data_IF_498410174774
#
_entry.id   IF_498410174774
#
_cell.length_a   1.000
_cell.length_b   1.000
_cell.length_c   1.000
_cell.angle_alpha   90.00
_cell.angle_beta   90.00
_cell.angle_gamma   90.00
#
_symmetry.space_group_name_H-M   'P 1'
#
loop_
_entity.id
_entity.type
_entity.pdbx_description
1 polymer ?
#
# COMPACT_ATOMS: atom_id res chain seq x y z
N UNK A 1 78.64 0.39 -10.82
CA UNK A 1 79.07 0.89 -9.15
C UNK A 1 78.69 1.79 -9.32
N UNK A 2 77.97 2.49 -8.57
CA UNK A 2 77.68 3.42 -7.26
C UNK A 2 75.84 3.31 -6.88
N UNK A 3 75.96 2.99 -5.61
CA UNK A 3 75.08 2.92 -5.13
C UNK A 3 74.19 4.49 -4.72
N UNK A 4 73.00 5.33 -4.08
CA UNK A 4 72.69 6.59 -3.87
C UNK A 4 71.24 6.02 -3.71
N UNK A 5 69.92 6.70 -3.10
CA UNK A 5 70.27 6.59 -1.87
C UNK A 5 68.54 6.80 -1.43
N UNK A 6 67.98 6.07 -0.39
CA UNK A 6 66.67 5.83 0.30
C UNK A 6 66.69 7.79 0.66
N UNK A 7 65.28 8.20 0.09
CA UNK A 7 65.07 9.36 0.72
C UNK A 7 63.46 8.84 1.20
N UNK A 8 63.57 8.90 2.40
CA UNK A 8 62.28 9.26 3.41
C UNK A 8 61.85 10.52 3.51
N UNK A 9 60.71 10.40 3.71
CA UNK A 9 60.25 12.39 3.18
C UNK A 9 58.49 12.20 2.74
N UNK A 10 58.03 12.60 3.92
CA UNK A 10 57.04 13.29 4.38
C UNK A 10 55.57 13.26 3.81
N UNK A 11 54.64 12.46 4.09
CA UNK A 11 52.90 12.75 4.59
C UNK A 11 52.72 14.26 4.05
N UNK A 12 52.13 14.30 2.79
CA UNK A 12 51.47 15.81 2.59
C UNK A 12 51.04 15.82 1.28
N UNK A 13 49.49 15.94 1.31
CA UNK A 13 49.13 16.35 -0.21
C UNK A 13 49.15 15.44 -1.59
N UNK A 14 48.40 14.25 -1.53
CA UNK A 14 46.87 14.00 -2.37
C UNK A 14 46.07 13.75 -1.84
N UNK A 15 44.91 14.49 -2.25
CA UNK A 15 43.66 14.42 -2.42
C UNK A 15 42.63 14.37 -1.04
N UNK A 16 42.57 15.59 -0.84
CA UNK A 16 40.83 15.92 -0.31
C UNK A 16 39.98 15.46 -0.81
N UNK A 17 39.71 14.42 -1.71
CA UNK A 17 38.43 14.39 -2.48
C UNK A 17 37.33 12.89 -1.60
N UNK A 18 37.38 13.10 -0.52
CA UNK A 18 36.67 12.03 0.17
C UNK A 18 35.38 13.11 1.15
N UNK A 19 35.72 14.17 1.46
CA UNK A 19 34.95 14.73 2.21
C UNK A 19 33.43 15.52 1.45
N UNK A 20 33.77 15.67 -0.07
CA UNK A 20 32.62 16.44 -0.72
C UNK A 20 31.49 15.16 -1.08
N UNK A 21 31.85 14.10 -1.25
CA UNK A 21 31.15 12.59 -1.73
C UNK A 21 29.56 12.39 -1.22
N UNK A 22 30.41 12.39 0.26
CA UNK A 22 29.08 11.61 1.00
C UNK A 22 28.30 12.63 1.52
N UNK A 23 28.70 14.40 1.76
CA UNK A 23 27.29 14.52 1.57
C UNK A 23 26.86 14.97 0.56
N UNK A 24 27.36 15.44 -0.88
CA UNK A 24 26.40 15.36 -1.72
C UNK A 24 25.81 14.32 -1.89
N UNK A 25 26.08 13.10 -1.70
CA UNK A 25 25.38 11.31 -1.90
C UNK A 25 24.02 12.24 -0.96
N UNK A 26 24.39 12.55 0.13
CA UNK A 26 23.41 12.59 1.40
C UNK A 26 22.07 13.61 0.78
N UNK A 27 22.57 14.58 -0.02
CA UNK A 27 21.73 15.84 -0.67
C UNK A 27 21.01 14.98 -1.42
N UNK A 28 21.64 14.39 -2.52
CA UNK A 28 20.96 13.71 -3.61
C UNK A 28 20.19 12.91 -3.54
N UNK A 29 20.44 12.16 -2.48
CA UNK A 29 19.08 10.86 -1.65
C UNK A 29 18.40 11.52 -1.26
N UNK A 30 18.27 12.54 0.22
CA UNK A 30 17.07 13.50 0.35
C UNK A 30 15.93 14.21 -0.78
N UNK A 31 16.95 15.16 -1.91
CA UNK A 31 16.41 15.59 -2.75
C UNK A 31 15.59 14.78 -4.11
N UNK A 32 16.16 13.36 -4.31
CA UNK A 32 15.38 12.66 -4.46
C UNK A 32 14.13 11.72 -4.13
N UNK A 33 14.24 11.65 -2.93
CA UNK A 33 13.07 11.07 -1.60
C UNK A 33 11.94 12.10 -1.95
N UNK A 34 12.46 13.57 -1.80
CA UNK A 34 11.02 14.75 -1.55
C UNK A 34 10.49 14.95 -3.08
N UNK A 35 11.79 14.73 -4.28
CA UNK A 35 11.43 14.25 -5.22
C UNK A 35 10.09 12.90 -5.44
N UNK A 36 10.42 12.10 -5.16
CA UNK A 36 9.53 10.97 -4.91
C UNK A 36 8.40 10.71 -4.13
N UNK A 37 8.46 11.37 -2.89
CA UNK A 37 7.27 12.01 -2.26
C UNK A 37 6.45 12.35 -2.94
N UNK A 38 7.03 14.02 -3.50
CA UNK A 38 6.23 14.66 -4.10
C UNK A 38 5.53 14.27 -5.44
N UNK A 39 6.09 13.34 -5.97
CA UNK A 39 5.94 12.18 -6.96
C UNK A 39 4.89 11.53 -6.73
N UNK A 40 5.09 11.01 -5.55
CA UNK A 40 3.74 10.09 -5.16
C UNK A 40 2.50 10.56 -4.56
N UNK A 41 2.77 11.98 -4.08
CA UNK A 41 1.24 12.94 -4.26
C UNK A 41 0.81 12.83 -6.22
N UNK A 42 1.81 13.58 -6.86
CA UNK A 42 1.45 13.56 -8.14
C UNK A 42 0.38 12.38 -8.49
N UNK A 43 1.07 11.38 -8.32
CA UNK A 43 0.39 9.88 -8.77
C UNK A 43 -0.70 9.51 -7.74
N UNK A 44 -0.40 9.87 -6.70
CA UNK A 44 -1.89 10.13 -6.17
C UNK A 44 -3.46 10.62 -6.44
N UNK A 45 -3.30 11.84 -7.29
CA UNK A 45 -3.58 12.63 -8.64
C UNK A 45 -3.81 11.79 -9.62
N UNK A 46 -2.73 11.65 -10.66
CA UNK A 46 -2.25 10.73 -11.69
C UNK A 46 -3.37 9.26 -11.34
N UNK A 47 -3.09 8.77 -10.44
CA UNK A 47 -4.26 7.57 -9.71
C UNK A 47 -5.64 8.23 -10.12
N UNK A 48 -6.23 9.24 -9.94
CA UNK A 48 -7.20 9.38 -10.36
C UNK A 48 -7.92 8.67 -11.55
N UNK A 49 -7.42 7.63 -11.88
CA UNK A 49 -8.00 6.85 -12.90
C UNK A 49 -7.79 7.24 -14.24
N UNK A 50 -6.18 7.24 -14.50
CA UNK A 50 -5.64 7.11 -15.77
C UNK A 50 -5.64 6.04 -16.75
N UNK A 51 -6.63 4.80 -16.02
CA UNK A 51 -6.99 3.82 -17.09
C UNK A 51 -8.14 2.39 -16.57
N UNK A 52 -7.41 2.65 -14.79
CA UNK A 52 -8.17 1.42 -13.56
C UNK A 52 -9.74 2.42 -13.89
N UNK A 53 -10.61 1.65 -15.17
CA UNK A 53 -12.15 1.54 -14.65
C UNK A 53 -12.19 0.11 -13.72
N UNK A 54 -12.30 0.61 -12.60
CA UNK A 54 -13.18 0.02 -11.62
C UNK A 54 -14.83 -0.42 -12.24
N UNK A 55 -14.91 -1.88 -12.15
CA UNK A 55 -16.80 -1.87 -12.43
C UNK A 55 -16.99 -1.32 -10.88
N UNK A 56 -18.49 -1.55 -11.06
CA UNK A 56 -19.16 -1.11 -9.73
C UNK A 56 -19.16 -1.96 -8.95
N UNK A 57 -18.96 -1.49 -7.81
CA UNK A 57 -19.37 -2.71 -6.50
C UNK A 57 -20.74 -2.66 -5.96
N UNK A 58 -20.95 -3.91 -5.36
CA UNK A 58 -21.82 -4.22 -4.74
C UNK A 58 -21.79 -4.35 -3.19
N UNK A 59 -22.17 -3.25 -2.33
CA UNK A 59 -22.78 -3.75 -1.05
C UNK A 59 -24.10 -3.95 -0.37
N UNK A 60 -23.56 -5.57 0.25
CA UNK A 60 -24.61 -5.49 0.56
C UNK A 60 -24.30 -5.83 2.51
N UNK A 61 -24.82 -5.01 2.71
CA UNK A 61 -24.49 -5.03 4.26
C UNK A 61 -25.29 -5.95 6.02
N UNK A 62 -26.21 -6.18 4.72
CA UNK A 62 -27.00 -7.79 5.43
C UNK A 62 -26.45 -9.33 5.59
N UNK A 63 -25.92 -8.93 4.69
CA UNK A 63 -24.86 -10.24 4.13
C UNK A 63 -23.36 -10.03 5.03
N UNK A 64 -23.07 -8.75 5.31
CA UNK A 64 -21.54 -8.42 5.28
C UNK A 64 -20.81 -8.47 4.22
N UNK A 65 -21.28 -8.20 2.89
CA UNK A 65 -20.56 -8.43 2.10
C UNK A 65 -20.26 -7.34 0.91
N UNK A 66 -19.13 -7.55 0.28
CA UNK A 66 -18.50 -6.27 -0.59
C UNK A 66 -17.72 -7.03 -1.83
N UNK A 67 -18.82 -7.06 -3.06
CA UNK A 67 -18.74 -7.42 -4.19
C UNK A 67 -17.62 -7.24 -5.12
N UNK A 68 -16.97 -7.21 -6.35
CA UNK A 68 -16.12 -6.34 -7.00
C UNK A 68 -15.65 -7.12 -8.05
N UNK A 69 -15.55 -6.67 -9.47
CA UNK A 69 -14.51 -7.11 -10.16
C UNK A 69 -13.26 -6.46 -10.31
N UNK A 70 -12.41 -7.38 -9.97
CA UNK A 70 -11.03 -7.20 -9.82
C UNK A 70 -10.21 -6.26 -8.73
N UNK A 71 -10.83 -4.64 -8.99
CA UNK A 71 -10.73 -3.60 -7.81
C UNK A 71 -11.53 -2.89 -6.82
N UNK A 72 -11.36 -2.52 -5.82
CA UNK A 72 -12.04 -1.95 -4.86
C UNK A 72 -11.96 -0.42 -5.20
N UNK A 73 -13.16 0.31 -5.75
CA UNK A 73 -12.92 2.09 -5.50
C UNK A 73 -14.53 1.93 -5.10
N UNK A 74 -14.78 2.16 -3.83
CA UNK A 74 -16.06 2.99 -3.05
C UNK A 74 -16.24 4.27 -3.49
N UNK A 75 -17.60 4.48 -4.14
CA UNK A 75 -18.34 6.00 -3.73
C UNK A 75 -17.96 6.95 -2.75
N UNK A 76 -18.68 7.99 -2.44
CA UNK A 76 -18.67 8.84 -1.36
C UNK A 76 -19.60 7.68 -0.31
N UNK A 77 -20.90 7.57 -1.08
CA UNK A 77 -21.84 7.30 -0.25
C UNK A 77 -22.06 5.45 -0.07
N UNK A 78 -21.53 4.84 -0.40
CA UNK A 78 -20.39 3.25 -0.15
C UNK A 78 -19.66 3.20 0.85
N UNK A 79 -18.84 4.28 0.60
CA UNK A 79 -17.74 4.91 1.90
C UNK A 79 -18.62 5.11 3.13
N UNK A 80 -19.46 6.20 3.37
CA UNK A 80 -20.11 6.35 3.87
C UNK A 80 -21.09 5.30 5.01
N UNK A 81 -21.57 4.70 4.21
CA UNK A 81 -22.68 3.12 4.41
C UNK A 81 -21.50 2.47 5.24
N UNK A 82 -20.30 2.31 4.68
CA UNK A 82 -19.50 1.01 4.94
C UNK A 82 -18.81 1.74 6.72
N UNK A 83 -18.47 2.90 6.15
CA UNK A 83 -17.84 3.31 7.14
C UNK A 83 -18.82 3.04 8.62
N UNK A 84 -20.05 3.46 8.59
CA UNK A 84 -20.94 3.38 9.25
C UNK A 84 -21.39 2.13 9.79
N UNK A 85 -21.40 1.28 9.44
CA UNK A 85 -21.41 -0.58 9.31
C UNK A 85 -20.24 -0.81 10.45
N UNK A 86 -18.99 -0.17 10.39
CA UNK A 86 -17.82 -0.51 11.21
C UNK A 86 -17.63 0.10 12.14
N UNK A 87 -17.81 1.65 12.37
CA UNK A 87 -18.31 1.95 13.88
C UNK A 87 -19.18 1.67 14.28
N UNK A 88 -19.99 1.15 13.95
CA UNK A 88 -21.69 0.60 15.08
C UNK A 88 -21.11 -1.01 14.88
N UNK A 89 -20.51 -1.06 14.62
CA UNK A 89 -20.19 -3.14 15.10
C UNK A 89 -19.66 -2.99 16.51
N UNK A 90 -20.45 -4.41 16.65
CA UNK A 90 -20.43 -5.14 18.24
C UNK A 90 -18.89 -5.61 18.14
N UNK A 91 -17.83 -6.10 19.02
CA UNK A 91 -16.87 -6.70 18.89
C UNK A 91 -15.54 -5.81 19.13
N UNK A 92 -14.33 -6.19 19.90
CA UNK A 92 -13.17 -5.45 19.62
C UNK A 92 -12.21 -5.95 18.12
N UNK A 93 -12.95 -6.76 17.61
CA UNK A 93 -12.09 -7.18 16.32
C UNK A 93 -12.99 -7.43 15.19
N UNK A 94 -12.21 -6.97 13.73
CA UNK A 94 -12.92 -6.68 12.78
C UNK A 94 -12.41 -8.09 11.59
N UNK A 95 -12.77 -8.89 11.25
CA UNK A 95 -11.95 -9.64 10.45
C UNK A 95 -12.31 -9.66 8.77
N UNK A 96 -11.47 -9.35 8.10
CA UNK A 96 -12.19 -9.39 6.59
C UNK A 96 -11.05 -9.97 5.55
N UNK A 97 -11.93 -11.06 5.22
CA UNK A 97 -11.91 -12.41 4.24
C UNK A 97 -11.95 -11.49 3.06
N UNK A 98 -11.08 -11.65 2.15
CA UNK A 98 -10.96 -11.37 0.60
C UNK A 98 -11.05 -12.75 0.11
N UNK A 99 -11.52 -12.69 -0.97
CA UNK A 99 -11.50 -13.93 -2.38
C UNK A 99 -11.24 -12.70 -4.03
N UNK A 100 -10.79 -13.69 -4.41
CA UNK A 100 -10.22 -13.19 -6.13
C UNK A 100 -10.33 -14.41 -6.68
N UNK A 101 -11.04 -14.72 -7.60
CA UNK A 101 -11.19 -16.05 -8.34
C UNK A 101 -9.37 -16.45 -9.13
N UNK A 102 -8.79 -17.04 -8.90
CA UNK A 102 -7.27 -17.57 -9.20
C UNK A 102 -7.25 -17.22 -10.76
N UNK A 103 -8.21 -17.82 -11.66
CA UNK A 103 -8.63 -17.60 -13.11
C UNK A 103 -8.03 -15.66 -13.58
N UNK A 104 -8.29 -15.06 -12.32
CA UNK A 104 -8.07 -13.40 -12.48
C UNK A 104 -6.60 -13.00 -12.46
N UNK A 105 -5.66 -12.70 -13.26
CA UNK A 105 -4.19 -12.27 -13.28
C UNK A 105 -4.43 -11.01 -12.25
N UNK A 106 -2.89 -11.65 -11.32
CA UNK A 106 -2.79 -10.96 -10.12
C UNK A 106 -3.57 -10.70 -9.52
N UNK A 107 -4.66 -12.12 -9.09
CA UNK A 107 -5.40 -12.25 -8.13
C UNK A 107 -4.82 -11.76 -6.68
N UNK A 108 -3.78 -12.59 -5.93
CA UNK A 108 -3.14 -12.64 -4.81
C UNK A 108 -2.94 -10.71 -4.31
N UNK A 109 -2.20 -9.92 -5.68
CA UNK A 109 -2.04 -8.74 -5.52
C UNK A 109 -3.13 -8.03 -5.55
N UNK A 110 -4.00 -8.03 -6.22
CA UNK A 110 -4.98 -7.20 -6.83
C UNK A 110 -6.59 -7.74 -5.11
N UNK A 111 -6.02 -9.11 -4.35
CA UNK A 111 -6.81 -9.26 -3.37
C UNK A 111 -6.18 -8.24 -1.80
N UNK A 112 -4.60 -8.39 -1.95
CA UNK A 112 -4.06 -7.55 -1.23
C UNK A 112 -4.39 -5.94 -1.17
N UNK A 113 -4.33 -5.43 -2.51
CA UNK A 113 -4.60 -4.20 -2.49
C UNK A 113 -5.95 -3.91 -1.93
N UNK A 114 -7.13 -4.78 -2.59
CA UNK A 114 -8.47 -4.51 -2.07
C UNK A 114 -8.43 -4.84 -0.49
N UNK A 115 -8.02 -5.53 0.33
CA UNK A 115 -7.83 -5.78 1.61
C UNK A 115 -7.30 -4.52 2.36
N UNK A 116 -6.52 -3.84 1.72
CA UNK A 116 -5.80 -2.64 2.55
C UNK A 116 -6.34 -1.61 2.50
N UNK A 117 -7.25 -1.33 0.95
CA UNK A 117 -7.75 -0.52 0.82
C UNK A 117 -9.19 -0.20 2.18
N UNK A 118 -9.70 -1.11 2.31
CA UNK A 118 -10.72 -1.52 3.60
C UNK A 118 -10.28 -0.98 4.37
N UNK A 119 -8.94 -1.76 5.05
CA UNK A 119 -8.10 -1.69 6.10
C UNK A 119 -7.95 -0.33 6.38
N UNK A 120 -7.30 0.51 5.23
CA UNK A 120 -7.21 2.06 5.55
C UNK A 120 -8.40 2.92 5.74
N UNK A 121 -9.52 2.49 5.30
CA UNK A 121 -10.70 3.28 5.31
C UNK A 121 -11.19 2.96 6.79
N UNK A 122 -11.09 1.88 7.45
CA UNK A 122 -11.54 1.55 8.46
C UNK A 122 -10.83 2.16 9.86
N UNK A 123 -9.26 2.50 9.40
CA UNK A 123 -8.21 3.14 10.50
C UNK A 123 -8.18 4.51 10.32
N UNK A 124 -8.71 5.07 8.70
CA UNK A 124 -9.01 6.32 9.17
C UNK A 124 -10.42 6.82 9.87
N UNK A 125 -11.17 6.06 10.24
CA UNK A 125 -11.82 6.27 10.78
C UNK A 125 -12.00 6.55 12.74
N UNK A 126 -10.71 6.16 13.30
CA UNK A 126 -10.27 6.40 14.71
C UNK A 126 -11.13 5.14 15.66
N UNK A 127 -11.46 4.00 14.70
CA UNK A 127 -12.08 2.84 15.68
C UNK A 127 -10.55 2.27 15.81
N UNK A 128 -10.65 2.13 17.54
CA UNK A 128 -9.92 1.10 18.03
C UNK A 128 -9.84 -0.83 17.70
N UNK A 129 -10.26 -1.31 17.03
CA UNK A 129 -10.26 -2.11 16.76
C UNK A 129 -9.55 -3.23 16.33
N UNK A 130 -9.23 -4.63 16.83
CA UNK A 130 -8.13 -5.49 15.89
C UNK A 130 -8.71 -5.50 14.43
N UNK A 131 -7.77 -5.20 13.41
CA UNK A 131 -8.39 -5.97 11.99
C UNK A 131 -7.02 -6.74 11.29
N UNK A 132 -7.73 -8.25 11.52
CA UNK A 132 -7.11 -9.41 10.65
C UNK A 132 -7.55 -9.44 9.69
N UNK A 133 -6.69 -9.55 8.81
CA UNK A 133 -6.33 -9.91 7.07
C UNK A 133 -6.61 -11.53 7.02
N UNK A 134 -7.26 -11.88 6.51
CA UNK A 134 -7.53 -13.35 6.07
C UNK A 134 -7.79 -13.63 4.22
N UNK A 135 -7.33 -15.16 3.68
CA UNK A 135 -7.84 -15.46 2.33
C UNK A 135 -9.36 -15.72 2.76
N UNK A 136 -10.28 -15.27 1.57
CA UNK A 136 -11.51 -15.67 2.09
C UNK A 136 -11.56 -16.71 0.80
N UNK A 137 -12.89 -17.63 0.72
CA UNK A 137 -13.06 -18.71 0.07
C UNK A 137 -14.38 -18.62 -0.94
N UNK A 138 -14.36 -19.20 -2.17
CA UNK A 138 -15.55 -18.76 -3.17
C UNK A 138 -16.96 -19.34 -2.81
N UNK A 139 -17.38 -19.55 -1.55
CA UNK A 139 -18.27 -20.01 -1.17
C UNK A 139 -19.07 -18.83 -1.02
N UNK A 140 -18.70 -17.91 -0.36
CA UNK A 140 -18.91 -16.25 0.34
C UNK A 140 -19.12 -15.94 -0.89
N UNK A 141 -18.50 -16.06 -2.01
CA UNK A 141 -18.48 -14.88 -3.30
C UNK A 141 -19.71 -15.40 -4.16
N UNK A 142 -20.81 -15.26 -4.17
CA UNK A 142 -21.83 -15.02 -5.54
C UNK A 142 -21.43 -14.76 -6.32
N UNK A 143 -21.11 -14.97 -7.76
CA UNK A 143 -21.62 -14.45 -9.03
C UNK A 143 -20.58 -13.80 -9.67
N UNK A 144 -20.14 -12.69 -8.86
CA UNK A 144 -18.54 -11.46 -8.91
C UNK A 144 -17.61 -11.62 -9.45
N UNK A 145 -17.05 -12.95 -8.65
CA UNK A 145 -15.80 -13.95 -9.17
C UNK A 145 -14.71 -12.76 -7.92
N UNK A 146 -15.01 -12.03 -7.21
CA UNK A 146 -14.28 -11.28 -6.49
C UNK A 146 -15.25 -10.71 -5.61
N UNK A 147 -14.83 -10.99 -3.75
CA UNK A 147 -15.37 -10.14 -2.62
C UNK A 147 -14.75 -10.04 -1.77
N UNK A 148 -14.83 -8.83 -0.87
CA UNK A 148 -14.81 -9.22 0.54
C UNK A 148 -15.81 -9.61 1.73
N UNK A 149 -15.43 -10.03 2.56
CA UNK A 149 -16.80 -10.57 3.41
C UNK A 149 -16.28 -10.24 5.09
N UNK A 150 -16.48 -10.08 5.67
CA UNK A 150 -16.34 -9.21 7.34
C UNK A 150 -17.32 -10.25 8.40
N UNK A 151 -16.85 -10.14 9.49
CA UNK A 151 -17.13 -10.65 10.51
C UNK A 151 -16.61 -10.20 11.82
N UNK A 152 -17.62 -10.18 12.88
CA UNK A 152 -17.27 -9.36 14.20
C UNK A 152 -16.93 -10.21 15.38
N UNK A 153 -15.64 -10.13 16.41
CA UNK A 153 -15.79 -11.06 17.63
C UNK A 153 -15.26 -9.85 18.75
#
# INVERSE_FOLDING_TARGET
>A
MSEEEDYDGSDDELAPMVDGLSGTLCIIILVSMVFIFSGMKSVEQYINYGELRFEKVQLDLKNKLLSFKGGIHLSNDETKLLSKEFKDSPGNKIILSGYIDKKISGSKEKNTYNLLYITSLIKSLGINKEIVLQQGASEHCPGWNSCIYWDYK
#
